data_IF_104277563255
#
_entry.id   IF_104277563255
#
_cell.length_a   1.000
_cell.length_b   1.000
_cell.length_c   1.000
_cell.angle_alpha   90.00
_cell.angle_beta   90.00
_cell.angle_gamma   90.00
#
_symmetry.space_group_name_H-M   'P 1'
#
loop_
_entity.id
_entity.type
_entity.pdbx_description
1 polymer ?
#
# COMPACT_ATOMS: atom_id res chain seq x y z
N UNK A 1 -3.11 8.65 21.53
CA UNK A 1 -3.87 7.03 20.95
C UNK A 1 -3.22 7.01 19.59
N UNK A 2 -2.21 6.11 19.33
CA UNK A 2 -1.54 6.30 17.78
C UNK A 2 -2.71 5.65 16.70
N UNK A 3 -3.83 6.32 16.33
CA UNK A 3 -4.34 5.66 15.05
C UNK A 3 -3.60 6.17 13.76
N UNK A 4 -3.15 5.07 13.46
CA UNK A 4 -2.42 5.38 12.23
C UNK A 4 -3.10 5.77 10.89
N UNK A 5 -3.24 7.07 10.85
CA UNK A 5 -3.98 7.96 10.10
C UNK A 5 -4.17 8.15 8.99
N UNK A 6 -4.25 6.71 7.94
CA UNK A 6 -3.40 7.06 6.70
C UNK A 6 -3.28 5.34 6.01
N UNK A 7 -2.88 4.68 6.75
CA UNK A 7 -2.60 3.37 6.61
C UNK A 7 -4.50 2.06 6.40
N UNK A 8 -4.67 1.61 5.03
CA UNK A 8 -5.85 0.97 4.73
C UNK A 8 -5.60 -0.15 4.11
N UNK A 9 -5.62 -1.10 4.27
CA UNK A 9 -5.88 -2.48 3.56
C UNK A 9 -7.09 -3.53 3.59
N UNK A 10 -7.56 -4.05 2.33
CA UNK A 10 -8.41 -4.46 1.79
C UNK A 10 -8.45 -5.68 0.31
N UNK A 11 -9.07 -6.65 1.38
CA UNK A 11 -8.92 -8.15 0.21
C UNK A 11 -9.89 -7.37 -1.52
N UNK A 12 -9.40 -8.14 -2.21
CA UNK A 12 -9.43 -7.55 -3.50
C UNK A 12 -10.99 -8.99 -3.66
N UNK A 13 -12.38 -8.36 -4.12
CA UNK A 13 -13.10 -9.27 -4.28
C UNK A 13 -13.13 -10.23 -5.04
N UNK A 14 -12.84 -10.56 -5.96
CA UNK A 14 -12.76 -11.64 -6.44
C UNK A 14 -11.21 -12.56 -6.23
N UNK A 15 -10.42 -12.15 -5.29
CA UNK A 15 -9.38 -12.93 -4.67
C UNK A 15 -9.05 -12.78 -3.60
N UNK A 16 -9.42 -12.98 -2.39
CA UNK A 16 -8.75 -12.99 -0.74
C UNK A 16 -7.27 -13.15 -0.83
N UNK A 17 -6.80 -13.80 -1.67
CA UNK A 17 -5.00 -14.03 -1.31
C UNK A 17 -4.65 -12.31 -1.92
N UNK A 18 -4.98 -11.61 -2.89
CA UNK A 18 -4.74 -10.25 -3.14
C UNK A 18 -5.16 -9.41 -2.19
N UNK A 19 -4.32 -8.30 -1.92
CA UNK A 19 -5.80 -7.35 -0.95
C UNK A 19 -4.46 -5.91 -1.91
N UNK A 20 -5.19 -4.93 -1.78
CA UNK A 20 -5.17 -3.67 -1.74
C UNK A 20 -4.85 -3.05 -0.79
N UNK A 21 -3.92 -2.44 -0.66
CA UNK A 21 -3.26 -1.54 0.59
C UNK A 21 -3.21 0.06 -0.21
N UNK A 22 -3.64 0.93 0.83
CA UNK A 22 -3.47 2.50 0.66
C UNK A 22 -2.65 3.32 1.35
N UNK A 23 -1.55 3.73 1.50
CA UNK A 23 -1.19 4.16 2.24
C UNK A 23 -1.11 5.89 2.00
N UNK A 24 -1.28 6.84 2.99
CA UNK A 24 -1.49 8.13 3.18
C UNK A 24 -0.34 8.82 3.77
N UNK A 25 0.78 9.51 3.44
CA UNK A 25 1.90 9.66 3.50
C UNK A 25 1.49 10.97 4.83
N UNK A 26 2.22 10.84 6.01
CA UNK A 26 2.39 11.64 7.11
C UNK A 26 2.22 13.19 7.13
N UNK A 27 1.85 13.84 8.11
CA UNK A 27 2.08 15.24 7.95
C UNK A 27 3.46 15.29 8.43
N UNK A 28 4.62 16.18 7.94
CA UNK A 28 5.61 16.80 8.08
C UNK A 28 6.31 15.95 7.40
N UNK A 29 6.36 15.31 6.14
CA UNK A 29 6.84 14.17 5.96
C UNK A 29 7.06 14.69 4.42
N UNK A 30 7.91 14.44 3.31
CA UNK A 30 8.05 14.80 2.07
C UNK A 30 6.87 14.21 1.13
N UNK A 31 6.05 13.41 2.03
CA UNK A 31 5.27 12.56 1.48
C UNK A 31 4.00 12.58 1.83
N UNK A 32 3.54 13.96 2.89
CA UNK A 32 2.22 14.38 3.16
C UNK A 32 1.48 14.76 1.84
N UNK A 33 0.53 14.32 2.04
CA UNK A 33 -0.84 14.19 1.21
C UNK A 33 -0.71 13.39 -0.11
N UNK A 34 0.17 12.79 0.01
CA UNK A 34 0.31 11.51 -1.00
C UNK A 34 0.21 10.19 -0.71
N UNK A 35 -0.99 9.57 -1.68
CA UNK A 35 -1.38 8.41 -1.63
C UNK A 35 -0.63 7.50 -2.14
N UNK A 36 -0.09 6.33 -1.59
CA UNK A 36 0.49 5.28 -2.19
C UNK A 36 -0.08 4.03 -2.36
N UNK A 37 -0.36 3.29 -2.88
CA UNK A 37 -1.17 2.03 -3.72
C UNK A 37 -0.17 1.35 -3.37
N UNK A 38 -0.71 -0.19 -2.98
CA UNK A 38 0.14 -1.20 -2.76
C UNK A 38 -0.88 -2.59 -3.10
N UNK A 39 -0.16 -3.23 -3.90
CA UNK A 39 -0.45 -4.73 -4.09
C UNK A 39 0.28 -5.69 -2.76
N UNK A 40 -0.36 -6.17 -2.37
CA UNK A 40 -0.43 -7.48 -1.42
C UNK A 40 -0.83 -9.20 -2.08
N UNK A 41 0.02 -9.70 -2.33
CA UNK A 41 -0.36 -11.01 -3.04
C UNK A 41 0.21 -12.02 -2.14
N UNK A 42 -0.38 -13.31 -1.33
CA UNK A 42 -0.57 -13.78 -0.36
C UNK A 42 -0.29 -15.71 -1.14
N UNK A 43 0.79 -16.09 -0.62
CA UNK A 43 0.97 -17.25 -1.42
C UNK A 43 -0.05 -18.44 -0.69
N UNK A 44 0.13 -19.43 -1.38
CA UNK A 44 -1.35 -20.45 -1.09
C UNK A 44 -0.28 -21.13 0.34
N UNK A 45 0.66 -21.12 0.54
CA UNK A 45 1.84 -21.63 1.29
C UNK A 45 1.97 -20.35 2.60
N UNK A 46 0.85 -20.05 2.76
CA UNK A 46 0.91 -18.74 4.05
C UNK A 46 0.38 -19.36 4.99
N UNK A 47 0.90 -19.17 6.17
CA UNK A 47 1.85 -18.10 7.13
C UNK A 47 3.52 -18.73 6.40
N UNK A 48 3.78 -19.72 6.04
CA UNK A 48 4.64 -20.89 6.20
C UNK A 48 6.34 -19.51 4.82
N UNK A 49 5.30 -18.89 4.32
CA UNK A 49 6.15 -18.11 2.94
C UNK A 49 5.19 -16.77 3.36
N UNK A 50 6.27 -15.96 3.20
CA UNK A 50 5.58 -14.71 3.28
C UNK A 50 4.60 -14.21 2.35
N UNK A 51 3.94 -12.88 2.55
CA UNK A 51 3.33 -12.78 1.06
C UNK A 51 4.45 -11.70 0.25
N UNK A 52 3.69 -11.26 -0.67
CA UNK A 52 4.93 -10.32 -2.04
C UNK A 52 4.14 -8.83 -1.76
N UNK A 53 4.75 -8.21 -1.30
CA UNK A 53 4.19 -6.89 -1.06
C UNK A 53 4.70 -5.90 -2.61
N UNK A 54 4.42 -5.28 -3.29
CA UNK A 54 4.35 -4.12 -4.20
C UNK A 54 3.92 -2.71 -4.04
N UNK A 55 4.75 -1.99 -4.48
CA UNK A 55 3.99 -0.49 -4.25
C UNK A 55 3.54 -0.59 -5.70
N UNK A 56 2.69 0.13 -5.92
CA UNK A 56 1.86 0.55 -7.39
C UNK A 56 2.65 2.22 -7.39
N UNK A 57 3.37 2.24 -8.66
CA UNK A 57 3.97 3.58 -8.17
C UNK A 57 3.40 4.71 -9.17
N UNK A 58 2.13 4.61 -8.83
CA UNK A 58 1.33 5.87 -9.04
C UNK A 58 1.72 7.06 -8.55
N UNK A 59 1.64 8.02 -9.37
CA UNK A 59 1.98 9.82 -9.68
C UNK A 59 2.82 10.13 -8.51
N UNK A 60 4.13 9.47 -7.98
CA UNK A 60 5.21 10.21 -7.03
C UNK A 60 6.12 10.59 -8.23
N UNK A 61 6.62 9.93 -9.37
CA UNK A 61 7.61 10.22 -10.18
C UNK A 61 6.94 11.23 -11.22
N UNK A 62 5.94 11.72 -11.07
CA UNK A 62 5.41 12.82 -11.82
C UNK A 62 5.80 14.27 -11.39
N UNK A 63 6.17 14.85 -9.77
CA UNK A 63 6.46 15.66 -9.32
C UNK A 63 7.67 15.94 -9.30
N UNK A 64 8.76 15.26 -9.37
CA UNK A 64 10.66 15.04 -9.37
C UNK A 64 10.86 16.08 -11.19
N UNK A 65 10.24 15.64 -11.76
CA UNK A 65 10.21 16.08 -13.19
C UNK A 65 9.38 17.27 -13.62
N UNK A 66 9.44 18.50 -12.92
CA UNK A 66 8.71 19.59 -13.27
C UNK A 66 9.06 20.94 -12.50
#
# INVERSE_FOLDING_TARGET
>A
MSGETGISAFPEEDNIFCWKGTIIGSKDTVFEGTEYKLSLAFPNNYPFKPPKVKFDLMCVFLFILC
#
